data_IF_046248862686
#
_entry.id   IF_046248862686
#
_cell.length_a   1.000
_cell.length_b   1.000
_cell.length_c   1.000
_cell.angle_alpha   90.00
_cell.angle_beta   90.00
_cell.angle_gamma   90.00
#
_symmetry.space_group_name_H-M   'P 1'
#
loop_
_entity.id
_entity.type
_entity.pdbx_description
1 polymer ?
#
# COMPACT_ATOMS: atom_id res chain seq x y z
N UNK A 1 -7.36 -1.96 -5.18
CA UNK A 1 -7.20 -0.71 -5.50
C UNK A 1 -6.20 -0.68 -6.79
N UNK A 2 -5.03 -1.09 -6.46
CA UNK A 2 -4.17 -1.35 -7.06
C UNK A 2 -4.31 -2.32 -8.52
N UNK A 3 -5.53 -3.12 -8.39
CA UNK A 3 -6.10 -4.01 -9.47
C UNK A 3 -6.86 -2.57 -10.36
N UNK A 4 -7.57 -1.59 -9.99
CA UNK A 4 -8.19 -0.71 -10.59
C UNK A 4 -7.85 -0.10 -11.92
N UNK A 5 -8.86 -0.03 -13.09
CA UNK A 5 -8.24 0.37 -14.73
C UNK A 5 -8.48 1.94 -14.09
N UNK A 6 -8.57 2.96 -13.55
CA UNK A 6 -8.89 3.97 -13.26
C UNK A 6 -7.48 4.44 -12.64
N UNK A 7 -6.09 5.30 -13.69
CA UNK A 7 -4.91 5.63 -13.34
C UNK A 7 -5.18 6.39 -11.75
N UNK A 8 -5.89 7.16 -11.89
CA UNK A 8 -5.96 8.04 -10.30
C UNK A 8 -6.02 6.87 -9.30
N UNK A 9 -6.93 5.89 -9.16
CA UNK A 9 -6.88 5.05 -8.10
C UNK A 9 -5.89 4.29 -7.56
N UNK A 10 -5.34 4.07 -8.68
CA UNK A 10 -3.58 3.12 -8.65
C UNK A 10 -2.62 4.15 -8.49
N UNK A 11 -2.50 5.44 -8.91
CA UNK A 11 -1.30 6.18 -8.29
C UNK A 11 -1.69 6.52 -6.85
N UNK A 12 -2.67 6.65 -6.65
CA UNK A 12 -3.05 7.17 -4.90
C UNK A 12 -3.16 6.18 -4.07
N UNK A 13 -3.34 4.97 -4.26
CA UNK A 13 -2.65 3.40 -3.83
C UNK A 13 -1.51 3.77 -3.63
N UNK A 14 -0.30 3.91 -4.24
CA UNK A 14 0.72 3.30 -4.66
C UNK A 14 1.67 4.95 -3.55
N UNK A 15 0.74 6.07 -3.63
CA UNK A 15 1.40 7.33 -2.82
C UNK A 15 0.98 7.10 -1.43
N UNK A 16 -0.44 6.11 -1.36
CA UNK A 16 -0.19 5.58 0.27
C UNK A 16 0.57 4.33 0.66
N UNK A 17 0.69 3.60 -0.13
CA UNK A 17 1.72 2.20 -0.14
C UNK A 17 3.17 2.91 0.69
N UNK A 18 3.62 4.02 -0.03
CA UNK A 18 4.82 5.02 -0.12
C UNK A 18 4.95 5.64 1.15
N UNK A 19 3.86 6.21 1.82
CA UNK A 19 3.73 6.66 2.71
C UNK A 19 3.59 5.73 4.47
N UNK A 20 2.80 4.88 3.70
CA UNK A 20 3.17 3.77 4.77
C UNK A 20 4.57 2.66 5.02
N UNK A 21 5.04 2.81 4.26
CA UNK A 21 6.63 2.17 4.28
C UNK A 21 7.27 3.16 5.03
N UNK A 22 6.98 4.40 4.85
CA UNK A 22 8.44 5.29 5.46
C UNK A 22 7.77 5.62 7.10
N UNK A 23 6.36 5.31 7.51
CA UNK A 23 5.85 5.22 8.69
C UNK A 23 6.55 3.96 9.21
N UNK A 24 6.26 2.89 8.62
CA UNK A 24 6.49 1.63 8.81
C UNK A 24 8.56 1.98 9.51
N UNK A 25 9.08 2.32 8.69
CA UNK A 25 10.97 2.65 8.76
C UNK A 25 11.03 3.51 10.26
N UNK A 26 9.97 4.56 10.62
CA UNK A 26 10.21 5.27 11.67
C UNK A 26 9.45 4.88 12.79
N UNK A 27 8.87 3.74 12.26
CA UNK A 27 8.09 3.56 13.90
C UNK A 27 8.27 2.20 14.29
N UNK A 28 9.01 1.34 13.31
CA UNK A 28 9.35 -0.38 14.14
C UNK A 28 10.74 -0.74 14.20
N UNK A 29 11.05 0.15 15.01
CA UNK A 29 12.39 -0.43 16.62
C UNK A 29 11.43 -0.57 17.77
N UNK A 30 10.11 -1.02 17.02
CA UNK A 30 9.34 -1.38 18.32
C UNK A 30 7.57 -2.35 17.64
N UNK A 31 7.68 -3.04 17.02
CA UNK A 31 7.33 -4.40 17.79
C UNK A 31 7.18 -6.09 17.27
N UNK A 32 8.43 -6.29 17.63
CA UNK A 32 8.58 -7.69 17.99
C UNK A 32 8.40 -8.93 16.88
N UNK A 33 9.33 -9.28 16.57
CA UNK A 33 9.77 -10.64 15.91
C UNK A 33 9.52 -11.59 17.36
N UNK A 34 8.35 -11.92 17.58
CA UNK A 34 8.31 -12.94 18.58
C UNK A 34 8.06 -14.87 17.50
N UNK A 35 7.27 -14.95 17.07
CA UNK A 35 7.12 -15.72 15.84
C UNK A 35 6.89 -15.52 14.24
N UNK A 36 7.56 -15.67 13.05
CA UNK A 36 7.40 -15.15 12.21
C UNK A 36 6.06 -14.67 11.10
N UNK A 37 5.07 -14.68 12.21
CA UNK A 37 3.50 -14.19 11.56
C UNK A 37 3.63 -12.39 11.41
N UNK A 38 3.09 -12.43 10.20
CA UNK A 38 2.91 -10.94 9.47
C UNK A 38 1.65 -10.58 10.14
N UNK A 39 1.81 -9.45 10.87
CA UNK A 39 0.78 -8.86 11.47
C UNK A 39 0.13 -7.53 9.91
N UNK A 40 -1.16 -8.47 9.87
CA UNK A 40 -1.64 -7.08 9.37
C UNK A 40 -2.75 -6.08 10.19
N UNK A 41 -2.68 -5.21 10.54
CA UNK A 41 -3.56 -3.85 11.20
C UNK A 41 -4.32 -3.73 10.26
N UNK A 42 -5.89 -3.84 10.17
CA UNK A 42 -6.83 -3.24 9.76
C UNK A 42 -7.49 -1.89 9.80
N UNK A 43 -7.37 -0.72 9.00
CA UNK A 43 -7.15 0.29 9.79
C UNK A 43 -8.95 0.31 10.25
N UNK A 44 -9.36 1.69 10.82
CA UNK A 44 -10.86 1.47 11.40
C UNK A 44 -11.50 1.86 10.22
N UNK A 45 -12.80 1.70 9.28
CA UNK A 45 -13.43 1.81 8.54
C UNK A 45 -14.74 2.77 8.89
N UNK A 46 -14.92 4.07 8.13
CA UNK A 46 -15.89 4.71 8.49
C UNK A 46 -16.58 4.42 7.39
N UNK A 47 -17.75 3.89 7.87
CA UNK A 47 -18.89 3.42 6.73
C UNK A 47 -19.79 3.98 6.23
N UNK A 48 -19.83 5.40 6.97
CA UNK A 48 -20.66 6.87 6.71
C UNK A 48 -20.11 7.92 5.52
N UNK A 49 -18.37 7.21 4.99
CA UNK A 49 -17.62 7.90 4.20
C UNK A 49 -18.48 8.29 2.99
N UNK A 50 -18.35 9.32 2.46
CA UNK A 50 -19.06 9.73 1.00
C UNK A 50 -18.01 8.99 -0.41
N UNK A 51 -16.80 9.09 0.07
CA UNK A 51 -15.82 9.08 -0.76
C UNK A 51 -14.95 7.88 -0.25
N UNK A 52 -14.57 6.95 -1.34
CA UNK A 52 -13.98 5.35 -1.13
C UNK A 52 -12.73 6.40 0.08
N UNK A 53 -12.07 7.43 -0.22
CA UNK A 53 -10.59 8.19 0.13
C UNK A 53 -11.07 8.10 1.59
N UNK A 54 -12.50 8.49 2.23
CA UNK A 54 -12.09 8.57 3.51
C UNK A 54 -12.75 7.23 4.18
N UNK A 55 -13.29 6.43 3.62
CA UNK A 55 -13.49 4.78 3.93
C UNK A 55 -12.37 4.27 5.21
N UNK A 56 -11.40 4.60 5.12
CA UNK A 56 -10.04 4.21 5.58
C UNK A 56 -9.56 5.79 6.39
N UNK A 57 -8.98 5.90 7.34
CA UNK A 57 -8.07 6.51 8.37
C UNK A 57 -6.17 5.97 8.17
N UNK A 58 -6.31 6.69 6.70
CA UNK A 58 -4.53 6.22 6.31
C UNK A 58 -3.60 6.52 7.42
N UNK A 59 -3.59 7.56 8.82
CA UNK A 59 -2.83 8.33 9.59
C UNK A 59 -2.41 6.75 9.91
N UNK A 60 -2.96 5.19 10.29
CA UNK A 60 -2.66 4.06 11.37
C UNK A 60 -2.59 2.93 9.80
N UNK A 61 -2.29 3.42 9.04
CA UNK A 61 -2.36 1.86 8.02
C UNK A 61 -0.85 1.70 7.90
N UNK A 62 -0.90 0.30 7.89
CA UNK A 62 0.37 -0.13 7.94
C UNK A 62 0.77 -0.95 6.22
N UNK A 63 1.66 -0.85 5.86
CA UNK A 63 1.88 -1.11 4.36
C UNK A 63 1.36 -2.87 3.72
N UNK A 64 0.89 -2.55 3.09
CA UNK A 64 0.53 -4.34 2.42
C UNK A 64 1.60 -5.20 2.32
N UNK A 65 1.57 -6.49 2.86
CA UNK A 65 2.90 -7.47 2.84
C UNK A 65 2.80 -7.68 1.09
N UNK A 66 1.95 -7.69 0.22
CA UNK A 66 1.88 -7.63 -1.16
C UNK A 66 2.94 -6.36 -1.54
N UNK A 67 2.72 -5.60 -0.91
CA UNK A 67 3.90 -4.24 -1.65
C UNK A 67 5.71 -4.35 -0.95
N UNK A 68 5.48 -4.73 0.20
CA UNK A 68 6.95 -5.04 1.19
C UNK A 68 7.65 -5.33 -0.16
N UNK A 69 7.80 -6.21 -0.92
CA UNK A 69 9.02 -6.87 -1.67
C UNK A 69 9.47 -5.60 -3.25
N UNK A 70 8.46 -4.34 -3.06
CA UNK A 70 9.47 -3.45 -3.93
C UNK A 70 9.90 -2.20 -2.93
N UNK A 71 10.74 -1.53 -3.57
CA UNK A 71 11.21 -0.89 -3.05
C UNK A 71 10.68 0.49 -3.10
N UNK A 72 10.64 1.73 -2.13
CA UNK A 72 10.28 2.98 -2.50
C UNK A 72 10.65 4.12 -3.48
N UNK A 73 11.74 3.58 -4.10
CA UNK A 73 12.38 4.02 -5.37
C UNK A 73 11.35 3.42 -6.50
N UNK A 74 10.89 2.38 -6.66
CA UNK A 74 9.87 1.57 -7.76
C UNK A 74 8.88 1.93 -7.58
N UNK A 75 8.18 2.50 -6.40
CA UNK A 75 7.09 2.76 -5.72
C UNK A 75 6.55 4.02 -6.51
N UNK A 76 7.77 4.79 -6.01
CA UNK A 76 7.60 6.07 -6.59
C UNK A 76 8.24 6.71 -8.10
N UNK A 77 8.90 5.30 -8.78
CA UNK A 77 9.10 5.48 -10.27
C UNK A 77 7.57 5.03 -10.88
N UNK A 78 6.53 4.33 -10.10
CA UNK A 78 5.51 3.88 -11.10
C UNK A 78 4.55 4.77 -10.73
N UNK A 79 5.20 5.50 -9.56
CA UNK A 79 3.84 7.06 -9.56
C UNK A 79 3.89 7.74 -10.94
N UNK A 80 5.06 8.12 -11.17
CA UNK A 80 5.89 9.23 -12.37
C UNK A 80 5.38 8.89 -13.88
N UNK A 81 5.73 7.28 -13.44
CA UNK A 81 5.41 6.20 -15.01
C UNK A 81 4.80 5.01 -14.50
N UNK A 82 3.07 5.11 -15.04
CA UNK A 82 1.53 3.88 -14.63
C UNK A 82 2.13 3.31 -15.41
N UNK A 83 3.23 2.86 -16.48
CA UNK A 83 3.38 1.64 -17.02
C UNK A 83 3.80 0.76 -16.46
N UNK A 84 4.64 0.68 -15.76
CA UNK A 84 5.95 0.24 -14.53
C UNK A 84 4.88 -1.02 -13.73
N UNK A 85 3.16 -0.24 -13.43
CA UNK A 85 2.77 -0.81 -12.36
C UNK A 85 2.10 -2.12 -13.61
N UNK A 86 1.23 -2.44 -14.76
CA UNK A 86 0.97 -3.04 -15.82
C UNK A 86 2.60 -3.99 -16.12
N UNK A 87 3.43 -3.45 -16.25
CA UNK A 87 4.34 -5.06 -16.45
C UNK A 87 5.10 -5.46 -14.53
N UNK A 88 5.24 -4.71 -13.88
CA UNK A 88 6.25 -5.30 -12.40
C UNK A 88 5.29 -5.71 -11.62
N UNK A 89 4.32 -4.75 -11.34
CA UNK A 89 3.21 -5.27 -9.99
C UNK A 89 1.70 -5.95 -10.41
N UNK A 90 1.19 -5.84 -11.53
CA UNK A 90 0.05 -6.43 -11.46
C UNK A 90 -0.13 -7.81 -12.42
N UNK A 91 1.07 -8.25 -12.50
CA UNK A 91 1.12 -9.66 -13.07
C UNK A 91 1.42 -10.41 -12.25
N UNK A 92 2.10 -9.65 -10.97
CA UNK A 92 2.42 -10.76 -9.56
C UNK A 92 1.26 -10.85 -8.88
N UNK A 93 0.21 -10.09 -8.97
CA UNK A 93 -0.99 -9.86 -8.35
C UNK A 93 -2.18 -11.18 -8.68
N UNK A 94 -2.08 -11.02 -10.37
CA UNK A 94 -3.12 -12.10 -10.78
C UNK A 94 -2.31 -13.59 -11.02
N UNK A 95 -1.26 -13.86 -10.43
CA UNK A 95 -0.63 -15.00 -10.34
C UNK A 95 -0.98 -15.38 -8.79
N UNK A 96 -1.22 -15.21 -7.63
CA UNK A 96 -1.95 -15.30 -6.42
C UNK A 96 -3.71 -15.89 -6.72
#
# INVERSE_FOLDING_TARGET
>A
MLINDRNHIRELALRRILTASKVKRSAETTTIATNNIRIFNLPTFDLCAIDYMDLIKWENVTEPPLTERFSDDMIAEAIVNPAIIQEAILPTIKGL
#
